data_IF_928521447884
#
_entry.id   IF_928521447884
#
_cell.length_a   1.000
_cell.length_b   1.000
_cell.length_c   1.000
_cell.angle_alpha   90.00
_cell.angle_beta   90.00
_cell.angle_gamma   90.00
#
_symmetry.space_group_name_H-M   'P 1'
#
loop_
_entity.id
_entity.type
_entity.pdbx_description
1 polymer ?
#
# COMPACT_ATOMS: atom_id res chain seq x y z
N UNK A 1 -15.21 -6.81 7.77
CA UNK A 1 -14.87 -6.13 6.44
C UNK A 1 -15.97 -4.48 6.35
N UNK A 2 -15.83 -4.17 5.62
CA UNK A 2 -16.83 -2.58 5.69
C UNK A 2 -17.65 -3.27 4.19
N UNK A 3 -19.23 -3.25 4.30
CA UNK A 3 -19.65 -3.18 3.16
C UNK A 3 -19.75 -2.33 1.59
N UNK A 4 -19.55 -2.54 0.88
CA UNK A 4 -19.04 -2.32 -0.85
C UNK A 4 -20.21 -0.49 -0.41
N UNK A 5 -21.01 -0.19 0.11
CA UNK A 5 -21.81 1.07 0.03
C UNK A 5 -20.81 1.74 0.55
N UNK A 6 -20.08 1.65 1.91
CA UNK A 6 -19.63 2.18 2.61
C UNK A 6 -18.58 2.66 1.57
N UNK A 7 -17.47 1.74 1.18
CA UNK A 7 -16.66 1.69 0.55
C UNK A 7 -16.23 2.75 -0.77
N UNK A 8 -17.42 2.72 -1.78
CA UNK A 8 -17.36 3.97 -2.28
C UNK A 8 -17.56 5.21 -1.83
N UNK A 9 -18.00 4.95 -1.14
CA UNK A 9 -17.49 7.11 -0.49
C UNK A 9 -16.30 7.23 0.17
N UNK A 10 -15.63 5.86 0.77
CA UNK A 10 -14.15 6.29 1.18
C UNK A 10 -13.17 6.28 0.31
N UNK A 11 -13.45 6.72 -1.03
CA UNK A 11 -12.29 7.18 -1.93
C UNK A 11 -11.07 7.60 -1.45
N UNK A 12 -10.91 8.22 -0.49
CA UNK A 12 -9.17 8.95 -0.39
C UNK A 12 -8.54 8.06 1.37
N UNK A 13 -7.37 8.12 0.65
CA UNK A 13 -6.22 8.00 2.17
C UNK A 13 -5.36 8.29 1.91
N UNK A 14 -5.42 8.84 3.32
CA UNK A 14 -3.80 9.73 3.75
C UNK A 14 -2.66 8.65 5.06
N UNK A 15 -2.16 8.74 3.72
CA UNK A 15 -0.62 7.82 4.87
C UNK A 15 0.07 8.98 5.66
N UNK A 16 0.12 8.84 6.77
CA UNK A 16 0.74 10.37 7.57
C UNK A 16 2.02 9.76 8.45
N UNK A 17 3.05 9.91 7.86
CA UNK A 17 4.73 9.70 7.63
C UNK A 17 5.10 10.45 8.35
N UNK A 18 6.73 10.16 9.20
CA UNK A 18 7.68 10.97 9.49
C UNK A 18 8.32 11.77 8.47
N UNK A 19 8.08 11.31 7.20
CA UNK A 19 8.42 12.57 5.73
C UNK A 19 7.39 13.74 5.57
N UNK A 20 5.84 13.18 5.82
CA UNK A 20 4.67 14.00 5.50
C UNK A 20 3.62 13.10 5.39
N UNK A 21 2.79 14.01 4.72
CA UNK A 21 1.25 12.95 4.67
C UNK A 21 1.57 12.72 3.12
N UNK A 22 0.97 11.61 2.40
CA UNK A 22 0.66 11.25 1.15
C UNK A 22 -0.60 10.71 1.20
N UNK A 23 -1.46 11.67 0.25
CA UNK A 23 -2.99 11.74 0.14
C UNK A 23 -3.23 10.93 -1.22
N UNK A 24 -3.76 10.14 -1.04
CA UNK A 24 -4.39 8.88 -2.16
C UNK A 24 -5.52 8.81 -2.60
N UNK A 25 -5.63 9.33 -3.90
CA UNK A 25 -7.25 8.80 -4.50
C UNK A 25 -7.31 6.81 -4.45
N UNK A 26 -8.43 6.61 -3.43
CA UNK A 26 -8.86 4.89 -3.98
C UNK A 26 -9.99 4.55 -5.03
N UNK A 27 -9.64 3.61 -5.82
CA UNK A 27 -10.45 3.23 -7.09
C UNK A 27 -10.81 1.96 -6.41
N UNK A 28 -12.33 2.34 -5.87
CA UNK A 28 -12.84 1.27 -5.45
C UNK A 28 -13.84 0.68 -6.29
N UNK A 29 -14.17 1.30 -7.87
CA UNK A 29 -14.96 1.16 -8.99
C UNK A 29 -14.02 -0.27 -9.57
N UNK A 30 -12.82 0.03 -9.58
CA UNK A 30 -11.31 -0.92 -10.73
C UNK A 30 -11.59 -1.85 -9.54
N UNK A 31 -11.01 -1.64 -8.67
CA UNK A 31 -10.69 -3.17 -7.44
C UNK A 31 -11.47 -3.15 -6.13
N UNK A 32 -12.38 -3.59 -6.33
CA UNK A 32 -13.67 -3.21 -5.06
C UNK A 32 -13.13 -4.06 -3.98
N UNK A 33 -12.67 -5.28 -4.05
CA UNK A 33 -12.25 -5.79 -2.81
C UNK A 33 -10.95 -5.34 -2.56
N UNK A 34 -9.72 -5.11 -3.33
CA UNK A 34 -8.37 -4.61 -3.11
C UNK A 34 -8.78 -3.46 -2.00
N UNK A 35 -9.45 -2.37 -2.50
CA UNK A 35 -9.69 -1.49 -1.89
C UNK A 35 -10.41 -1.51 -0.43
N UNK A 36 -11.25 -2.33 -0.19
CA UNK A 36 -12.17 -2.91 0.80
C UNK A 36 -11.08 -3.73 1.84
N UNK A 37 -10.48 -4.25 1.46
CA UNK A 37 -9.39 -5.03 1.94
C UNK A 37 -8.19 -4.09 2.92
N UNK A 38 -7.68 -2.89 1.77
CA UNK A 38 -6.99 -1.87 2.34
C UNK A 38 -7.39 -0.95 3.57
N UNK A 39 -8.62 -0.26 3.08
CA UNK A 39 -9.43 0.21 4.18
C UNK A 39 -10.03 -0.11 5.62
N UNK A 40 -10.07 -1.73 5.28
CA UNK A 40 -10.54 -2.46 6.49
C UNK A 40 -9.46 -2.77 7.39
N UNK A 41 -8.18 -2.59 6.72
CA UNK A 41 -7.06 -3.37 7.32
C UNK A 41 -6.18 -1.71 8.20
N UNK A 42 -6.87 -0.65 7.46
CA UNK A 42 -6.29 0.94 7.86
C UNK A 42 -7.21 1.08 9.02
N UNK A 43 -8.21 0.85 8.76
CA UNK A 43 -9.29 0.89 10.00
C UNK A 43 -9.31 0.63 11.30
N UNK A 44 -9.09 -1.07 11.23
CA UNK A 44 -9.08 -2.19 12.37
C UNK A 44 -10.82 -2.83 12.11
N UNK A 45 -11.43 -2.33 10.80
CA UNK A 45 -12.52 -3.06 10.68
C UNK A 45 -12.60 -4.28 10.13
N UNK A 46 -11.18 -4.46 9.37
CA UNK A 46 -11.23 -6.15 8.99
C UNK A 46 -10.19 -6.96 10.21
N UNK A 47 -10.53 -7.99 10.66
CA UNK A 47 -9.80 -9.11 11.13
C UNK A 47 -8.42 -9.92 10.51
N UNK A 48 -7.13 -9.33 11.18
CA UNK A 48 -6.50 -10.05 10.80
C UNK A 48 -5.40 -10.75 11.32
N UNK A 49 -4.36 -11.67 11.01
CA UNK A 49 -3.63 -12.49 12.08
C UNK A 49 -2.19 -11.46 12.34
N UNK A 50 -1.80 -11.62 13.53
CA UNK A 50 -0.61 -10.92 13.74
C UNK A 50 0.64 -11.77 13.65
N UNK A 51 1.26 -11.67 12.71
CA UNK A 51 2.50 -12.81 12.46
C UNK A 51 3.47 -12.87 13.68
N UNK A 52 3.44 -11.57 14.29
CA UNK A 52 4.61 -11.25 15.12
C UNK A 52 4.00 -12.11 16.71
N UNK A 53 2.92 -12.54 16.92
CA UNK A 53 2.44 -13.42 17.98
C UNK A 53 1.08 -14.68 16.96
N UNK A 54 0.85 -14.70 16.35
CA UNK A 54 -0.11 -15.73 15.75
C UNK A 54 -1.28 -15.56 15.99
N UNK A 55 -1.82 -14.74 16.70
CA UNK A 55 -3.15 -13.95 17.50
C UNK A 55 -4.00 -13.42 15.98
N UNK A 56 -5.02 -13.37 16.42
CA UNK A 56 -6.10 -12.76 15.58
C UNK A 56 -5.96 -11.20 16.47
N UNK A 57 -6.07 -9.83 15.70
CA UNK A 57 -6.24 -9.07 15.96
C UNK A 57 -7.28 -8.12 14.72
N UNK A 58 -7.64 -6.76 15.55
CA UNK A 58 -8.31 -6.21 14.91
C UNK A 58 -7.90 -4.50 15.14
N UNK A 59 -6.57 -4.77 15.22
CA UNK A 59 -6.05 -3.42 15.41
C UNK A 59 -5.83 -2.94 14.06
N UNK A 60 -5.56 -1.42 13.80
CA UNK A 60 -4.71 -0.70 12.89
C UNK A 60 -3.61 -1.84 12.24
N UNK A 61 -3.60 -2.01 11.38
CA UNK A 61 -2.32 -2.69 10.42
C UNK A 61 -1.13 -1.99 9.89
N UNK A 62 -1.76 -0.86 9.38
CA UNK A 62 -0.86 0.44 9.04
C UNK A 62 0.01 0.56 9.73
N UNK A 63 -0.68 1.12 11.13
CA UNK A 63 0.09 1.80 12.31
C UNK A 63 1.04 1.43 12.55
N UNK A 64 2.30 2.69 12.57
CA UNK A 64 3.71 1.92 12.94
C UNK A 64 4.38 1.37 12.05
N UNK A 65 3.98 0.77 10.91
CA UNK A 65 4.45 0.12 9.62
C UNK A 65 5.63 0.81 9.29
N UNK A 66 6.61 0.22 8.41
CA UNK A 66 7.22 1.27 7.23
C UNK A 66 7.98 0.74 6.19
N UNK A 67 8.13 1.70 5.37
CA UNK A 67 8.89 1.30 3.69
C UNK A 67 10.02 0.74 4.21
N UNK A 68 9.53 -1.04 4.27
CA UNK A 68 11.05 -1.78 4.21
C UNK A 68 11.97 -1.82 2.56
N UNK A 69 11.44 -1.40 1.48
CA UNK A 69 11.87 -1.75 0.40
C UNK A 69 11.37 -0.26 -0.71
N UNK A 70 12.57 0.54 -0.68
CA UNK A 70 12.79 2.28 -1.37
C UNK A 70 14.02 1.57 -2.55
N UNK A 71 13.07 1.34 -3.30
CA UNK A 71 14.30 1.57 -5.12
C UNK A 71 13.99 2.68 -5.66
N UNK A 72 15.23 3.89 -5.54
CA UNK A 72 14.88 5.50 -6.41
C UNK A 72 14.90 4.99 -7.78
N UNK A 73 14.03 5.57 -8.79
CA UNK A 73 13.29 5.74 -10.21
C UNK A 73 12.64 4.08 -10.26
N UNK A 74 11.95 3.73 -9.35
CA UNK A 74 11.51 2.83 -9.16
C UNK A 74 10.14 2.82 -8.20
N UNK A 75 10.06 2.56 -7.31
CA UNK A 75 8.90 2.54 -6.24
C UNK A 75 9.61 2.16 -4.58
N UNK A 76 8.35 2.42 -3.78
CA UNK A 76 8.15 2.38 -2.29
C UNK A 76 7.40 1.47 -1.89
N UNK A 77 8.16 0.78 -0.86
CA UNK A 77 6.98 -0.28 -0.60
C UNK A 77 7.23 -1.01 1.02
N UNK A 78 6.08 -0.69 1.29
CA UNK A 78 5.23 -1.00 2.23
C UNK A 78 4.38 -2.09 2.77
N UNK A 79 3.98 -1.85 4.28
CA UNK A 79 2.18 -2.63 4.54
C UNK A 79 2.63 -3.94 4.89
N UNK A 80 4.06 -4.30 5.12
CA UNK A 80 4.19 -5.59 6.49
C UNK A 80 3.95 -5.55 7.57
N UNK A 81 2.91 -5.84 8.45
CA UNK A 81 3.40 -5.97 9.70
C UNK A 81 4.59 -6.25 10.29
N UNK A 82 5.88 -7.18 10.03
CA UNK A 82 6.79 -7.33 10.17
C UNK A 82 7.96 -6.46 9.79
N UNK A 83 7.61 -6.08 8.90
CA UNK A 83 8.46 -4.81 8.17
C UNK A 83 9.94 -5.16 7.42
N UNK A 84 9.87 -6.48 6.99
CA UNK A 84 10.78 -7.60 6.54
C UNK A 84 10.85 -7.78 5.39
N UNK A 85 9.21 -7.94 4.72
CA UNK A 85 9.14 -7.89 3.08
C UNK A 85 8.37 -9.85 3.51
N UNK A 86 8.12 -9.99 3.85
CA UNK A 86 7.56 -11.63 4.02
C UNK A 86 5.90 -11.66 4.89
N UNK A 87 5.80 -10.68 5.54
CA UNK A 87 5.09 -10.67 6.72
C UNK A 87 3.69 -9.89 5.79
N UNK A 88 2.72 -10.52 6.59
CA UNK A 88 1.23 -10.21 5.87
C UNK A 88 -0.03 -10.13 6.86
N UNK A 89 -1.14 -10.43 6.75
CA UNK A 89 -2.94 -10.25 7.18
C UNK A 89 -3.07 -11.64 7.83
N UNK A 90 -2.19 -12.86 7.33
CA UNK A 90 -2.61 -14.08 7.41
C UNK A 90 -3.66 -14.93 6.66
N UNK A 91 -3.82 -13.95 4.96
CA UNK A 91 -4.34 -14.36 4.58
C UNK A 91 -4.21 -13.93 2.90
N UNK A 92 -4.68 -14.84 2.08
CA UNK A 92 -4.41 -13.76 0.29
C UNK A 92 -5.65 -13.48 0.09
N UNK A 93 -5.61 -13.37 -1.30
CA UNK A 93 -6.43 -12.83 -2.21
C UNK A 93 -6.56 -12.54 -3.57
N UNK A 94 -7.23 -12.67 -4.47
CA UNK A 94 -7.45 -12.43 -5.69
C UNK A 94 -6.63 -10.98 -6.31
N UNK A 95 -6.22 -11.01 -7.48
CA UNK A 95 -5.95 -9.99 -8.10
C UNK A 95 -7.25 -9.40 -8.98
N UNK A 96 -7.25 -8.25 -8.90
CA UNK A 96 -8.46 -7.05 -9.90
C UNK A 96 -7.81 -6.24 -11.00
N UNK A 97 -7.23 -7.42 -12.50
CA UNK A 97 -6.54 -6.47 -13.51
C UNK A 97 -7.97 -5.61 -13.95
N UNK A 98 -7.82 -3.93 -14.27
CA UNK A 98 -8.32 -3.70 -14.94
C UNK A 98 -8.10 -3.00 -16.13
N UNK A 99 -8.93 -2.89 -17.06
CA UNK A 99 -8.30 -2.92 -18.84
C UNK A 99 -7.96 -1.21 -18.81
N UNK A 100 -8.65 -0.63 -18.12
CA UNK A 100 -8.13 0.76 -17.96
C UNK A 100 -6.74 1.13 -16.86
N UNK A 101 -6.66 0.28 -16.38
CA UNK A 101 -5.23 0.29 -15.05
C UNK A 101 -4.19 0.08 -15.73
N UNK A 102 -3.45 0.55 -16.11
CA UNK A 102 -1.88 0.35 -16.36
C UNK A 102 -0.69 0.88 -15.64
N UNK A 103 0.13 0.61 -15.83
CA UNK A 103 1.48 1.55 -15.13
C UNK A 103 1.95 2.43 -16.04
N UNK A 104 1.38 3.35 -16.50
CA UNK A 104 1.82 4.08 -17.23
C UNK A 104 2.04 5.35 -17.08
N UNK A 105 2.41 5.62 -16.12
CA UNK A 105 2.42 6.70 -15.16
C UNK A 105 3.00 6.54 -13.57
N UNK A 106 3.50 7.37 -13.40
CA UNK A 106 4.28 7.51 -11.88
C UNK A 106 3.18 7.42 -10.59
N UNK A 107 3.16 7.51 -9.74
CA UNK A 107 2.69 7.81 -8.54
C UNK A 107 1.26 6.95 -8.50
N UNK A 108 1.48 5.50 -8.81
CA UNK A 108 0.33 4.78 -8.80
C UNK A 108 0.61 3.64 -7.73
N UNK A 109 -0.79 3.63 -7.06
CA UNK A 109 -0.59 2.32 -5.77
C UNK A 109 -1.19 1.24 -6.09
N UNK A 110 -0.12 -0.09 -5.64
CA UNK A 110 -0.90 -1.24 -6.08
C UNK A 110 -0.05 -2.59 -5.21
N UNK A 111 -0.79 -3.35 -5.06
CA UNK A 111 0.15 -4.50 -4.58
C UNK A 111 0.82 -4.74 -4.64
N UNK A 112 1.65 -5.10 -3.49
CA UNK A 112 2.58 -6.31 -3.95
C UNK A 112 2.21 -7.62 -3.32
N UNK A 113 3.20 -8.86 -4.38
CA UNK A 113 2.63 -9.96 -4.06
C UNK A 113 3.28 -11.05 -4.23
N UNK A 114 3.29 -12.36 -4.17
CA UNK A 114 4.51 -13.51 -4.25
C UNK A 114 3.91 -14.29 -5.85
N UNK A 115 2.98 -13.83 -6.24
CA UNK A 115 2.82 -14.15 -7.42
C UNK A 115 1.27 -14.27 -8.03
N UNK A 116 0.63 -14.71 -8.82
CA UNK A 116 -1.09 -14.63 -9.08
C UNK A 116 -1.50 -14.99 -7.56
N UNK A 117 -2.67 -14.16 -7.66
CA UNK A 117 -3.22 -14.80 -6.22
C UNK A 117 -2.97 -14.62 -4.63
N UNK A 118 -1.83 -13.76 -4.86
CA UNK A 118 -1.27 -13.68 -3.26
C UNK A 118 -1.11 -12.52 -2.60
N UNK A 119 -1.95 -11.70 -2.83
CA UNK A 119 -2.58 -10.41 -2.29
C UNK A 119 -2.71 -10.40 -0.54
N UNK A 120 -2.14 -9.66 -0.52
CA UNK A 120 -2.05 -9.09 1.23
C UNK A 120 -2.19 -7.86 1.93
N UNK A 121 -1.27 -7.69 2.69
CA UNK A 121 -1.51 -5.90 3.05
C UNK A 121 -0.21 -5.19 2.58
N UNK A 122 0.94 -6.03 2.01
CA UNK A 122 1.74 -5.08 1.53
C UNK A 122 1.04 -4.49 0.15
N UNK A 123 2.13 -3.25 -0.15
CA UNK A 123 1.66 -2.40 -1.03
C UNK A 123 2.47 -1.47 -2.04
N UNK A 124 2.94 -1.07 -2.70
CA UNK A 124 3.81 -0.23 -3.14
C UNK A 124 3.18 1.18 -3.82
N UNK A 125 4.31 2.20 -3.97
CA UNK A 125 3.94 3.54 -4.75
C UNK A 125 4.80 3.34 -5.63
N UNK A 126 4.65 3.64 -7.19
CA UNK A 126 5.68 3.90 -7.95
C UNK A 126 6.15 5.02 -8.45
N UNK A 127 7.45 5.55 -8.65
CA UNK A 127 7.74 6.90 -8.96
C UNK A 127 8.18 7.04 -10.48
N UNK A 128 7.64 5.74 -11.48
CA UNK A 128 8.21 6.23 -12.96
C UNK A 128 7.24 5.28 -13.67
N UNK A 129 6.67 5.50 -14.61
CA UNK A 129 6.32 4.26 -15.38
C UNK A 129 6.64 2.73 -15.56
N UNK A 130 5.67 1.46 -15.57
CA UNK A 130 6.69 0.63 -14.65
C UNK A 130 5.82 -0.46 -15.27
N UNK A 131 5.89 -0.39 -17.14
CA UNK A 131 5.16 -1.09 -17.80
C UNK A 131 5.32 -2.52 -17.44
N UNK A 132 6.09 -3.15 -17.10
CA UNK A 132 6.59 -4.71 -17.07
C UNK A 132 5.47 -5.31 -15.95
N UNK A 133 5.00 -4.45 -15.13
CA UNK A 133 4.59 -4.63 -14.01
C UNK A 133 2.52 -5.45 -14.07
N UNK A 134 2.18 -4.62 -15.48
CA UNK A 134 0.61 -4.44 -16.18
C UNK A 134 0.56 -6.25 -15.85
N UNK A 135 -0.48 -6.06 -15.68
CA UNK A 135 -1.46 -7.39 -15.18
C UNK A 135 -0.48 -8.42 -14.31
N UNK A 136 0.19 -8.06 -13.87
CA UNK A 136 1.08 -8.70 -12.51
C UNK A 136 0.69 -8.81 -10.98
N UNK A 137 0.45 -6.99 -10.69
CA UNK A 137 -0.21 -6.35 -9.71
C UNK A 137 -1.05 -5.47 -10.09
N UNK A 138 -2.60 -5.69 -9.20
CA UNK A 138 -3.26 -5.32 -9.12
C UNK A 138 -3.11 -3.47 -8.45
N UNK A 139 -3.59 -2.63 -9.59
CA UNK A 139 -3.31 -0.94 -9.44
C UNK A 139 -5.02 -0.75 -8.56
N UNK A 140 -4.95 0.02 -7.33
CA UNK A 140 -5.98 0.35 -6.77
C UNK A 140 -6.02 1.98 -6.09
N UNK A 141 -5.09 2.56 -6.66
CA UNK A 141 -5.11 4.60 -6.13
C UNK A 141 -3.88 5.05 -6.87
N UNK A 142 -4.37 6.16 -6.86
CA UNK A 142 -3.16 6.96 -7.06
C UNK A 142 -2.78 8.19 -6.69
N UNK A 143 -1.70 8.65 -6.43
CA UNK A 143 -1.12 10.13 -5.49
C UNK A 143 -1.35 11.16 -6.77
N UNK A 144 -2.55 11.99 -6.71
CA UNK A 144 -2.57 13.57 -7.14
C UNK A 144 -1.95 14.52 -7.51
N UNK A 145 -2.06 14.98 -5.71
CA UNK A 145 -1.53 16.06 -5.75
C UNK A 145 -0.10 16.21 -5.67
N UNK A 146 0.53 17.30 -5.83
CA UNK A 146 1.95 17.19 -5.99
C UNK A 146 2.84 17.59 -4.83
N UNK A 147 1.99 18.06 -3.64
CA UNK A 147 2.62 17.68 -2.26
C UNK A 147 2.65 16.70 -1.73
N UNK A 148 1.52 15.76 -2.09
CA UNK A 148 1.69 14.30 -1.76
C UNK A 148 2.92 13.56 -2.89
N UNK A 149 2.93 14.20 -3.86
CA UNK A 149 3.65 13.56 -4.79
C UNK A 149 5.29 13.56 -4.34
N UNK A 150 5.85 15.30 -4.13
CA UNK A 150 6.64 15.46 -3.16
C UNK A 150 7.69 14.30 -2.09
N UNK A 151 6.16 14.38 -1.16
CA UNK A 151 6.81 13.27 0.00
C UNK A 151 7.05 11.95 -0.98
N UNK A 152 6.83 11.31 -1.42
CA UNK A 152 6.79 10.27 -2.34
C UNK A 152 8.47 10.27 -2.51
N UNK A 153 8.69 11.24 -3.83
CA UNK A 153 9.59 11.73 -4.03
C UNK A 153 10.87 11.56 -2.74
N UNK A 154 10.52 12.42 -2.19
CA UNK A 154 11.38 12.39 -1.22
C UNK A 154 11.86 11.14 -0.95
N UNK A 155 10.43 10.07 -0.17
CA UNK A 155 10.74 8.77 0.44
C UNK A 155 12.10 7.98 -0.41
N UNK A 156 11.38 7.80 -1.80
CA UNK A 156 12.19 7.42 -2.81
C UNK A 156 13.31 7.42 -2.78
N UNK A 157 14.13 8.62 -2.89
CA UNK A 157 15.57 9.46 -2.85
C UNK A 157 16.37 8.54 -1.50
N UNK A 158 15.36 8.61 -0.24
CA UNK A 158 16.10 8.58 0.70
C UNK A 158 17.61 7.27 0.94
N UNK A 159 18.37 7.76 1.79
CA UNK A 159 19.65 6.80 1.79
C UNK A 159 19.17 4.87 1.95
N UNK A 160 19.30 4.18 1.22
CA UNK A 160 19.33 2.80 1.31
C UNK A 160 20.45 2.26 1.72
N UNK A 161 20.11 0.99 2.69
CA UNK A 161 21.43 -0.44 2.50
C UNK A 161 20.89 -1.31 1.99
N UNK A 162 21.17 -2.35 2.82
CA UNK A 162 21.20 -4.10 2.41
C UNK A 162 19.57 -3.97 2.24
N UNK A 163 19.21 -5.16 0.59
CA UNK A 163 17.98 -5.24 0.65
C UNK A 163 17.08 -3.86 0.17
N UNK A 164 17.75 -2.76 -0.09
CA UNK A 164 16.97 -1.56 -0.26
C UNK A 164 16.57 -1.40 0.87
N UNK A 165 16.32 -1.45 2.36
CA UNK A 165 16.10 -0.86 2.95
C UNK A 165 16.62 0.83 3.26
N UNK A 166 15.55 1.38 4.09
CA UNK A 166 15.96 2.69 4.38
C UNK A 166 16.80 3.32 5.42
N UNK A 167 18.30 4.11 5.61
CA UNK A 167 18.97 3.77 6.47
C UNK A 167 18.16 4.37 7.26
N UNK A 168 17.48 5.18 7.61
CA UNK A 168 16.97 6.34 8.52
C UNK A 168 15.26 5.28 8.38
N UNK A 169 14.83 4.55 9.45
CA UNK A 169 13.23 4.17 8.70
C UNK A 169 11.97 5.84 8.55
N UNK A 170 11.66 5.23 7.41
CA UNK A 170 10.59 5.78 6.99
C UNK A 170 9.23 4.67 7.87
N UNK A 171 8.54 5.74 8.64
CA UNK A 171 7.24 5.10 9.44
C UNK A 171 5.98 5.92 9.03
N UNK A 172 5.46 5.32 8.69
CA UNK A 172 3.62 5.21 8.52
C UNK A 172 3.30 5.28 9.90
N UNK A 173 2.79 6.45 10.28
CA UNK A 173 2.86 6.44 11.96
C UNK A 173 0.98 6.48 12.24
N UNK A 174 0.26 6.57 10.98
CA UNK A 174 -1.18 6.18 11.09
C UNK A 174 -1.60 6.31 9.65
N UNK A 175 -3.08 6.03 9.21
CA UNK A 175 -3.71 6.33 8.34
C UNK A 175 -5.44 7.02 8.34
N UNK A 176 -5.31 7.88 7.27
CA UNK A 176 -6.70 8.60 8.17
C UNK A 176 -7.47 7.94 6.45
N UNK A 177 -8.34 7.65 6.69
CA UNK A 177 -9.49 6.94 5.27
C UNK A 177 -10.78 8.02 5.43
N UNK A 178 -11.24 8.78 4.44
CA UNK A 178 -12.32 9.44 4.09
C UNK A 178 -12.78 9.25 2.89
#
# INVERSE_FOLDING_TARGET
>A
ALPIWIITFMTQATLHTNHGDIVIELFPNHAPETVSNFVGLATGEKEWTDPRTGAKSNEKLYDGTVFHRVIAGFMIQGGDPLGQGFGGPGYKFKDEFHPELNFDRPYLLAMANAGPGTNGSQFFITVAATEWLNRKHTIFGEVKDAASQSVVDKIATTPTGAQDRPVNAVTINSVTIA
#
